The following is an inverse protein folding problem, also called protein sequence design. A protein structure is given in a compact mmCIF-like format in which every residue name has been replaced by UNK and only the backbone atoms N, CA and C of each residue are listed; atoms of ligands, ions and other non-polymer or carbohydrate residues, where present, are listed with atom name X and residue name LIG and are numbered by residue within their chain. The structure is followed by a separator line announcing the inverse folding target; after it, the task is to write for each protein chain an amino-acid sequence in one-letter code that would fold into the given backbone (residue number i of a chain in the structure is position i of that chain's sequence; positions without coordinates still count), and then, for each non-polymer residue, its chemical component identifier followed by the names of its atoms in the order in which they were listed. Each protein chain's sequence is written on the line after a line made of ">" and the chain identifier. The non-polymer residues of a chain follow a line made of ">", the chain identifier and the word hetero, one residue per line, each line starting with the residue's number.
data_IF_534863929405
#
_entry.id   IF_534863929405
#
_cell.length_a   1.000
_cell.length_b   1.000
_cell.length_c   1.000
_cell.angle_alpha   90.00
_cell.angle_beta   90.00
_cell.angle_gamma   90.00
#
_symmetry.space_group_name_H-M   'P 1'
#
loop_
_entity.id
_entity.type
_entity.pdbx_description
1 polymer ?
#
# COMPACT_ATOMS: atom_id res chain seq x y z
N UNK A 1 -23.02 -15.26 5.66
CA UNK A 1 -21.89 -15.81 4.55
C UNK A 1 -20.53 -14.52 4.46
N UNK A 2 -19.59 -14.93 4.11
CA UNK A 2 -18.84 -14.13 4.55
C UNK A 2 -18.64 -13.15 3.23
N UNK A 3 -19.05 -12.55 2.71
CA UNK A 3 -19.47 -11.37 1.60
C UNK A 3 -19.17 -9.82 2.04
N UNK A 4 -17.84 -9.34 2.71
CA UNK A 4 -17.19 -8.51 3.18
C UNK A 4 -16.17 -7.93 2.34
N UNK A 5 -16.35 -7.74 1.56
CA UNK A 5 -15.38 -7.31 0.06
C UNK A 5 -14.25 -6.14 0.61
N UNK A 6 -14.00 -6.05 1.98
CA UNK A 6 -13.51 -4.87 2.41
C UNK A 6 -12.74 -5.46 3.95
N UNK A 7 -12.25 -6.92 3.87
CA UNK A 7 -11.62 -7.95 5.21
C UNK A 7 -10.63 -7.11 5.60
N UNK A 8 -10.12 -5.55 6.26
CA UNK A 8 -9.21 -5.09 6.78
C UNK A 8 -9.18 -4.68 8.05
N UNK A 9 -9.54 -5.71 9.23
CA UNK A 9 -9.72 -5.15 10.41
C UNK A 9 -8.18 -5.07 11.48
N UNK A 10 -6.90 -4.58 10.59
CA UNK A 10 -5.50 -4.58 11.28
C UNK A 10 -5.07 -3.09 11.04
N UNK A 11 -4.74 -2.49 11.98
CA UNK A 11 -3.73 -1.83 12.11
C UNK A 11 -2.17 -2.09 12.21
N UNK A 12 -1.33 -1.17 10.96
CA UNK A 12 -1.46 -0.06 10.46
C UNK A 12 -2.15 -0.03 9.32
N UNK A 13 -3.32 1.16 8.90
CA UNK A 13 -3.45 1.32 7.41
C UNK A 13 -2.62 2.19 6.56
N UNK A 14 -2.28 1.87 5.68
CA UNK A 14 -1.28 2.62 4.66
C UNK A 14 -1.57 3.14 3.68
N UNK A 15 -1.78 4.52 3.89
CA UNK A 15 -1.66 5.53 2.75
C UNK A 15 -0.72 6.55 1.90
N UNK A 16 -0.83 6.23 0.60
CA UNK A 16 0.31 7.01 -0.42
C UNK A 16 -0.74 7.91 -1.04
N UNK A 17 -0.34 9.35 -1.31
CA UNK A 17 -0.70 10.26 -1.91
C UNK A 17 -2.64 10.46 -1.37
N UNK A 18 -2.81 9.78 -0.49
CA UNK A 18 -4.11 10.07 0.05
C UNK A 18 -4.90 8.67 -0.59
N UNK A 19 -4.44 7.92 -1.32
CA UNK A 19 -4.74 6.56 -1.65
C UNK A 19 -4.60 5.53 -0.82
N UNK A 20 -5.71 4.77 -0.72
CA UNK A 20 -5.09 3.71 0.05
C UNK A 20 -4.73 2.21 -0.50
N UNK A 21 -3.72 1.86 0.28
CA UNK A 21 -2.69 0.55 -0.21
C UNK A 21 -3.09 -0.27 -0.13
N UNK A 22 -3.74 -0.44 1.47
CA UNK A 22 -3.16 -1.50 1.84
C UNK A 22 -2.91 -1.22 3.59
N UNK A 23 -2.15 -2.45 4.21
CA UNK A 23 -1.52 -2.11 5.31
C UNK A 23 -0.17 -3.31 5.26
N UNK A 24 0.46 -3.71 6.53
CA UNK A 24 1.01 -4.44 6.83
C UNK A 24 1.80 -5.48 5.85
N UNK A 25 1.04 -6.25 6.27
CA UNK A 25 0.86 -7.64 5.01
C UNK A 25 0.98 -7.39 3.30
N UNK A 26 0.42 -5.94 2.90
CA UNK A 26 0.33 -5.64 1.54
C UNK A 26 1.72 -5.06 1.21
N UNK A 27 2.03 -4.33 2.67
CA UNK A 27 3.22 -3.19 1.95
C UNK A 27 4.69 -4.26 2.36
N UNK A 28 4.45 -5.20 3.13
CA UNK A 28 5.84 -6.00 3.26
C UNK A 28 5.86 -7.34 1.70
N UNK A 29 4.71 -7.44 1.23
CA UNK A 29 4.68 -8.06 -0.04
C UNK A 29 4.92 -6.81 -1.64
N UNK A 30 4.52 -5.47 -1.36
CA UNK A 30 4.89 -5.08 -2.55
C UNK A 30 6.01 -4.45 -1.93
N UNK A 31 6.82 -4.38 -0.54
CA UNK A 31 8.15 -3.77 -0.57
C UNK A 31 9.29 -5.51 -1.10
N UNK A 32 8.67 -6.44 -1.05
CA UNK A 32 9.22 -8.01 -1.53
C UNK A 32 9.10 -8.11 -3.38
N UNK A 33 8.34 -7.54 -3.54
CA UNK A 33 8.12 -7.56 -5.36
C UNK A 33 8.87 -6.16 -5.64
N UNK A 34 9.13 -4.99 -5.15
CA UNK A 34 9.81 -3.98 -5.62
C UNK A 34 8.94 -3.11 -5.90
N UNK A 35 7.89 -3.67 -5.92
CA UNK A 35 6.67 -2.43 -6.16
C UNK A 35 5.78 -0.85 -5.73
N UNK A 36 6.46 -1.57 -4.24
CA UNK A 36 6.75 -0.38 -2.97
C UNK A 36 7.48 0.86 -3.47
N UNK A 37 8.85 0.45 -4.00
CA UNK A 37 9.64 1.29 -4.74
C UNK A 37 9.39 2.07 -5.47
N UNK A 38 8.92 1.48 -6.40
CA UNK A 38 7.89 2.35 -7.48
C UNK A 38 7.03 3.60 -7.33
N UNK A 39 6.05 2.93 -6.53
CA UNK A 39 5.36 3.46 -5.73
C UNK A 39 5.79 4.95 -5.24
N UNK A 40 7.04 4.68 -3.93
CA UNK A 40 7.68 5.70 -3.53
C UNK A 40 7.88 6.64 -4.56
N UNK A 41 9.32 6.32 -5.58
CA UNK A 41 9.70 6.81 -6.61
C UNK A 41 8.86 7.80 -7.47
N UNK A 42 7.30 7.43 -7.57
CA UNK A 42 6.40 8.53 -8.20
C UNK A 42 5.65 9.27 -7.56
N UNK A 43 5.99 9.10 -6.46
CA UNK A 43 5.31 10.04 -5.23
C UNK A 43 6.08 11.50 -5.16
N UNK A 44 7.72 11.10 -4.85
CA UNK A 44 8.52 12.19 -4.83
C UNK A 44 8.48 12.74 -6.25
N UNK A 45 7.93 14.47 -5.71
CA UNK A 45 7.99 15.21 -6.87
C UNK A 45 9.73 15.68 -7.20
N UNK A 46 10.78 14.49 -7.78
CA UNK A 46 11.84 15.20 -7.71
C UNK A 46 12.68 14.15 -8.96
N UNK A 47 11.99 13.43 -9.69
CA UNK A 47 13.23 12.97 -10.60
C UNK A 47 12.84 13.44 -12.05
N UNK A 48 12.91 14.84 -12.06
CA UNK A 48 13.47 15.35 -13.20
C UNK A 48 14.72 15.95 -12.99
#
# INVERSE_FOLDING_TARGET
>A
GIKKFTSWPTIPQVFVKGEFIGGCDVIMSMHQSGELEKLFADSLPGNK
#
